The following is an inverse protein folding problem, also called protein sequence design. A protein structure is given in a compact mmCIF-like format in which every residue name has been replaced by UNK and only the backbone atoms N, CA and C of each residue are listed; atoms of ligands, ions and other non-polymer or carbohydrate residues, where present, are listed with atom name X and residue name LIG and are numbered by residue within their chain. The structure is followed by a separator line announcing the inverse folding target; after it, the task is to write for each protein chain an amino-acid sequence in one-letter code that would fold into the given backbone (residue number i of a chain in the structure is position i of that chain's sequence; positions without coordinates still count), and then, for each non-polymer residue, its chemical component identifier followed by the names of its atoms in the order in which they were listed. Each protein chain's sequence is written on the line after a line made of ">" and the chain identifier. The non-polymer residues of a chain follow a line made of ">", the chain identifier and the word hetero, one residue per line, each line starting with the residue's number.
data_IF_711151389379
#
_entry.id   IF_711151389379
#
_cell.length_a   1.000
_cell.length_b   1.000
_cell.length_c   1.000
_cell.angle_alpha   90.00
_cell.angle_beta   90.00
_cell.angle_gamma   90.00
#
_symmetry.space_group_name_H-M   'P 1'
#
loop_
_entity.id
_entity.type
_entity.pdbx_description
1 polymer ?
#
# COMPACT_ATOMS: atom_id res chain seq x y z
N UNK A 1 9.05 -37.01 56.85
CA UNK A 1 9.39 -38.39 56.90
C UNK A 1 10.36 -39.03 56.05
N UNK A 2 12.03 -38.66 56.66
CA UNK A 2 13.01 -38.89 56.02
C UNK A 2 13.12 -40.21 55.88
N UNK A 3 13.91 -40.63 54.63
CA UNK A 3 14.96 -41.81 54.34
C UNK A 3 15.92 -41.47 53.28
N UNK A 4 17.44 -41.50 53.57
CA UNK A 4 18.36 -41.89 52.90
C UNK A 4 19.32 -42.58 52.40
N UNK A 5 19.67 -42.64 51.40
CA UNK A 5 21.24 -43.74 51.08
C UNK A 5 21.04 -45.54 51.48
N UNK A 6 22.09 -45.94 50.71
CA UNK A 6 23.43 -45.82 50.06
C UNK A 6 23.71 -46.15 48.68
N UNK A 7 24.94 -46.07 48.00
CA UNK A 7 25.56 -46.88 46.99
C UNK A 7 26.41 -47.73 47.24
N UNK A 8 26.97 -48.58 46.12
CA UNK A 8 27.85 -49.22 46.17
C UNK A 8 28.37 -49.80 44.80
N UNK A 9 29.85 -49.60 44.67
CA UNK A 9 30.94 -49.76 43.68
C UNK A 9 30.91 -51.19 43.77
N UNK A 10 31.57 -51.90 42.78
CA UNK A 10 31.98 -52.41 42.16
C UNK A 10 33.03 -52.37 40.94
N UNK A 11 34.10 -52.29 40.68
CA UNK A 11 34.67 -52.26 39.65
C UNK A 11 35.21 -53.83 39.39
N UNK A 12 35.31 -53.71 38.02
CA UNK A 12 36.05 -55.21 37.08
C UNK A 12 36.85 -55.29 35.88
N UNK A 13 37.90 -54.18 36.34
CA UNK A 13 39.26 -54.29 35.37
C UNK A 13 39.62 -55.69 34.17
N UNK A 14 39.13 -55.78 33.03
CA UNK A 14 39.98 -55.98 31.87
C UNK A 14 40.40 -56.19 30.87
N UNK A 15 41.67 -56.35 30.97
CA UNK A 15 43.02 -56.06 29.78
C UNK A 15 42.74 -56.34 28.65
N UNK A 16 43.51 -56.13 27.44
CA UNK A 16 43.48 -56.25 26.36
C UNK A 16 42.96 -56.74 25.02
N UNK A 17 44.02 -55.82 24.12
CA UNK A 17 43.79 -56.99 22.52
C UNK A 17 43.93 -55.37 21.38
N UNK A 18 45.16 -55.14 21.81
CA UNK A 18 45.31 -54.27 20.23
C UNK A 18 45.58 -54.59 18.85
N UNK A 19 44.35 -54.17 18.19
CA UNK A 19 44.69 -54.99 16.61
C UNK A 19 44.12 -53.24 15.88
N UNK A 20 45.54 -52.82 15.24
CA UNK A 20 45.69 -51.61 14.31
C UNK A 20 44.79 -52.40 12.69
N UNK A 21 44.07 -51.22 12.50
CA UNK A 21 43.09 -51.17 11.62
C UNK A 21 43.78 -50.03 11.17
N UNK A 22 44.02 -49.90 9.69
CA UNK A 22 44.54 -48.53 8.68
C UNK A 22 43.92 -47.37 8.48
N UNK A 23 43.98 -46.17 8.28
CA UNK A 23 43.07 -45.33 8.87
C UNK A 23 42.57 -45.12 7.17
N UNK A 24 41.66 -44.96 6.58
CA UNK A 24 41.29 -44.68 5.20
C UNK A 24 41.25 -43.57 5.36
N UNK A 25 41.78 -42.37 4.82
CA UNK A 25 41.26 -41.03 4.85
C UNK A 25 40.30 -40.71 4.00
N UNK A 26 39.09 -40.59 4.91
CA UNK A 26 37.73 -40.09 3.80
C UNK A 26 37.75 -38.36 3.90
N UNK A 27 38.53 -37.94 3.11
CA UNK A 27 38.33 -36.09 3.14
C UNK A 27 36.87 -35.92 2.62
N UNK A 28 36.77 -35.50 4.18
CA UNK A 28 35.15 -35.00 3.81
C UNK A 28 35.43 -33.18 3.02
N UNK A 29 34.92 -33.55 1.98
CA UNK A 29 35.13 -32.13 1.06
C UNK A 29 33.42 -31.26 1.38
N UNK A 30 33.75 -30.47 2.70
CA UNK A 30 32.59 -30.27 3.20
C UNK A 30 32.44 -28.76 1.92
N UNK A 31 31.19 -29.12 1.14
CA UNK A 31 30.68 -28.29 -0.02
C UNK A 31 30.73 -27.32 0.70
N UNK A 32 31.57 -26.06 1.14
CA UNK A 32 30.83 -24.55 1.55
C UNK A 32 29.60 -24.22 0.17
N UNK A 33 28.57 -24.30 0.28
CA UNK A 33 27.96 -23.20 -0.56
C UNK A 33 28.19 -22.05 -0.15
N UNK A 34 28.31 -21.33 -1.56
CA UNK A 34 29.02 -19.90 -1.22
C UNK A 34 27.40 -19.50 -1.31
N UNK A 35 26.99 -18.99 -0.35
CA UNK A 35 25.77 -18.15 -0.46
C UNK A 35 26.22 -16.88 -1.77
N UNK A 36 25.68 -16.97 -3.01
CA UNK A 36 26.09 -15.92 -3.67
C UNK A 36 25.54 -14.54 -2.61
N UNK A 37 26.34 -14.27 -2.71
CA UNK A 37 25.46 -12.26 -1.95
C UNK A 37 24.64 -11.55 -2.92
N UNK A 38 23.57 -11.69 -3.33
CA UNK A 38 22.77 -11.27 -3.92
C UNK A 38 23.08 -9.59 -3.71
N UNK A 39 23.56 -8.86 -4.97
CA UNK A 39 23.98 -7.34 -4.42
C UNK A 39 22.83 -6.79 -4.35
N UNK A 40 22.92 -5.60 -2.97
CA UNK A 40 21.84 -4.63 -2.21
C UNK A 40 21.12 -4.39 -3.83
N UNK A 41 19.31 -4.11 -4.11
CA UNK A 41 19.56 -3.71 -4.75
C UNK A 41 19.55 -2.24 -4.87
N UNK A 42 19.82 -1.70 -6.28
CA UNK A 42 19.64 -0.36 -6.64
C UNK A 42 18.79 0.74 -6.03
N UNK A 43 18.87 1.38 -5.40
CA UNK A 43 17.32 2.75 -5.27
C UNK A 43 17.80 3.50 -6.23
N UNK A 44 17.22 3.66 -6.93
CA UNK A 44 17.12 4.66 -7.81
C UNK A 44 16.65 6.06 -7.48
N UNK A 45 17.11 7.25 -7.51
CA UNK A 45 16.46 8.49 -7.20
C UNK A 45 14.82 8.70 -6.73
N UNK A 46 14.06 8.20 -8.56
CA UNK A 46 12.71 8.24 -8.54
C UNK A 46 12.30 7.45 -7.61
N UNK A 47 12.75 6.40 -6.95
CA UNK A 47 11.91 5.36 -5.63
C UNK A 47 12.53 6.12 -4.45
N UNK A 48 13.36 6.42 -4.58
CA UNK A 48 13.67 7.97 -3.38
C UNK A 48 12.51 8.62 -3.30
N UNK A 49 12.26 9.39 -4.03
CA UNK A 49 11.65 10.60 -4.43
C UNK A 49 10.72 10.10 -4.16
N UNK A 50 9.74 9.03 -4.54
CA UNK A 50 8.35 8.79 -4.26
C UNK A 50 8.10 8.18 -2.81
N UNK A 51 9.22 7.29 -2.72
CA UNK A 51 8.88 7.10 -0.83
C UNK A 51 8.74 8.35 0.18
N UNK A 52 10.03 9.42 0.09
CA UNK A 52 10.58 10.85 0.86
C UNK A 52 8.65 11.32 0.15
N UNK A 53 8.32 11.41 -0.81
CA UNK A 53 6.86 12.49 -1.19
C UNK A 53 5.87 11.48 -0.03
N UNK A 54 5.78 10.16 -0.38
CA UNK A 54 4.55 9.54 0.62
C UNK A 54 4.68 9.80 2.10
N UNK A 55 5.80 9.48 2.50
CA UNK A 55 6.16 10.07 3.93
C UNK A 55 5.85 11.67 4.38
N UNK A 56 5.94 12.42 3.27
CA UNK A 56 5.66 13.84 3.61
C UNK A 56 3.89 13.67 3.11
N UNK A 57 3.29 12.98 2.78
CA UNK A 57 1.93 12.88 2.72
C UNK A 57 1.45 13.51 1.10
N UNK A 58 2.48 13.83 0.30
CA UNK A 58 2.36 13.60 -1.42
C UNK A 58 2.38 13.12 -1.82
N UNK A 59 1.58 11.88 -1.71
CA UNK A 59 1.21 10.67 -2.52
C UNK A 59 1.70 10.80 -4.21
N UNK A 60 2.29 9.50 -4.68
CA UNK A 60 2.30 9.82 -5.94
C UNK A 60 1.45 8.35 -6.55
N UNK A 61 0.64 8.08 -5.32
CA UNK A 61 -0.35 6.68 -5.46
C UNK A 61 1.25 5.55 -5.95
N UNK A 62 1.11 4.53 -6.62
CA UNK A 62 1.40 3.18 -6.32
C UNK A 62 2.97 3.56 -6.52
N UNK A 63 3.94 3.57 -5.48
CA UNK A 63 5.19 3.58 -5.71
C UNK A 63 5.75 2.40 -6.66
N UNK A 64 6.18 2.78 -7.70
CA UNK A 64 6.74 1.74 -9.03
C UNK A 64 8.65 1.91 -9.25
N UNK A 65 9.38 3.24 -8.40
CA UNK A 65 10.24 3.61 -9.04
C UNK A 65 10.40 4.33 -10.50
N UNK A 66 9.46 4.65 -11.09
CA UNK A 66 9.46 5.03 -12.35
C UNK A 66 8.99 6.72 -12.03
N UNK A 67 9.15 7.12 -13.24
CA UNK A 67 8.83 8.86 -13.66
C UNK A 67 7.68 8.56 -14.25
N UNK A 68 5.99 9.31 -13.80
CA UNK A 68 5.19 9.46 -14.28
C UNK A 68 3.86 10.71 -13.78
N UNK A 69 3.13 10.72 -13.94
CA UNK A 69 2.39 12.15 -14.45
C UNK A 69 1.94 12.37 -12.74
N UNK A 70 1.69 11.67 -12.31
CA UNK A 70 1.49 11.36 -10.61
C UNK A 70 2.28 11.93 -9.78
N UNK A 71 3.76 11.05 -9.75
CA UNK A 71 5.15 12.03 -9.88
C UNK A 71 5.19 13.52 -9.76
N UNK A 72 5.01 13.79 -10.78
CA UNK A 72 5.09 15.26 -11.47
C UNK A 72 4.02 16.32 -10.46
N UNK A 73 2.26 15.69 -10.04
CA UNK A 73 1.43 16.07 -9.61
C UNK A 73 1.80 16.27 -7.74
N UNK A 74 2.60 15.30 -6.84
CA UNK A 74 3.30 14.98 -6.17
C UNK A 74 4.16 15.99 -5.47
N UNK A 75 5.40 15.62 -6.78
CA UNK A 75 6.51 16.88 -6.42
C UNK A 75 6.08 18.81 -6.47
N UNK A 76 4.83 19.12 -7.52
CA UNK A 76 4.42 20.03 -7.74
C UNK A 76 3.61 20.38 -6.22
N UNK A 77 2.88 19.86 -5.46
CA UNK A 77 2.25 19.82 -4.39
C UNK A 77 3.01 20.22 -3.07
N UNK A 78 3.97 19.33 -3.40
CA UNK A 78 5.29 19.33 -2.15
C UNK A 78 5.96 21.04 -2.34
N UNK A 79 6.33 20.99 -3.10
CA UNK A 79 6.97 22.55 -3.86
C UNK A 79 6.07 24.09 -3.09
N UNK A 80 4.78 23.55 -3.48
CA UNK A 80 3.75 24.75 -3.29
C UNK A 80 3.51 24.65 -1.39
N UNK A 81 3.52 23.24 -0.46
CA UNK A 81 3.68 23.51 0.66
C UNK A 81 5.14 24.10 1.33
N UNK A 82 6.11 23.99 0.52
CA UNK A 82 7.56 24.77 1.12
C UNK A 82 8.02 25.86 0.33
N UNK A 83 6.94 26.20 -0.48
CA UNK A 83 7.38 27.68 -0.85
C UNK A 83 8.60 27.67 -1.97
N UNK A 84 8.53 26.71 -2.64
CA UNK A 84 9.87 26.29 -3.38
C UNK A 84 8.97 26.87 -4.94
N UNK A 85 10.27 26.85 -6.05
CA UNK A 85 9.92 27.36 -7.09
C UNK A 85 8.84 25.81 -7.54
N UNK A 86 7.75 26.14 -8.45
CA UNK A 86 6.52 25.13 -8.71
C UNK A 86 7.47 24.44 -10.29
N UNK A 87 8.14 23.81 -10.28
CA UNK A 87 8.87 23.48 -11.35
C UNK A 87 7.95 22.28 -12.01
N UNK A 88 7.59 21.45 -10.84
CA UNK A 88 6.70 19.81 -10.92
C UNK A 88 8.10 18.75 -10.81
N UNK A 89 9.33 19.08 -11.10
CA UNK A 89 10.59 18.63 -11.02
C UNK A 89 11.62 18.30 -9.76
N UNK A 90 12.04 16.85 -10.05
CA UNK A 90 13.14 16.87 -8.82
C UNK A 90 14.31 17.44 -9.06
N UNK A 91 14.19 18.93 -8.70
CA UNK A 91 15.47 19.75 -8.75
C UNK A 91 16.28 19.98 -7.64
N UNK A 92 17.35 20.77 -7.36
CA UNK A 92 18.21 20.69 -6.12
C UNK A 92 17.22 21.30 -4.87
N UNK A 93 16.40 22.61 -5.07
CA UNK A 93 15.57 23.00 -4.19
C UNK A 93 14.74 21.76 -3.88
N UNK A 94 14.10 21.24 -4.57
CA UNK A 94 13.46 20.59 -3.96
C UNK A 94 13.66 18.77 -3.64
N UNK A 95 15.08 18.78 -3.59
CA UNK A 95 15.78 17.73 -2.91
C UNK A 95 16.38 18.06 -1.39
N UNK A 96 16.87 19.08 -1.56
CA UNK A 96 17.35 20.08 -0.50
C UNK A 96 15.91 19.72 0.49
N UNK A 97 15.02 20.17 0.13
CA UNK A 97 13.86 19.57 0.90
C UNK A 97 13.03 18.60 1.66
N UNK A 98 13.34 17.38 0.57
CA UNK A 98 12.98 15.98 0.63
C UNK A 98 13.91 15.47 1.67
N UNK A 99 15.41 15.59 1.75
CA UNK A 99 16.39 15.21 2.37
C UNK A 99 16.55 15.41 3.90
N UNK A 100 15.52 16.75 4.39
CA UNK A 100 15.73 16.51 5.61
C UNK A 100 14.36 15.53 6.43
N UNK A 101 14.14 14.93 5.71
CA UNK A 101 13.62 13.34 6.46
C UNK A 101 14.77 12.38 6.06
N UNK A 102 15.95 11.93 7.56
CA UNK A 102 17.18 11.37 7.26
C UNK A 102 16.87 9.95 7.17
N UNK A 103 15.36 9.18 7.04
CA UNK A 103 14.99 7.91 7.26
C UNK A 103 15.73 7.22 6.36
N UNK A 104 15.99 5.73 6.34
CA UNK A 104 16.12 5.36 4.87
C UNK A 104 14.77 5.15 4.04
N UNK A 105 15.24 4.86 2.94
CA UNK A 105 13.65 4.83 1.65
C UNK A 105 13.56 3.47 1.41
N UNK A 106 14.16 1.86 1.75
CA UNK A 106 13.64 0.92 1.95
C UNK A 106 14.22 0.17 3.78
N UNK A 107 12.73 -0.51 3.93
CA UNK A 107 13.07 -1.23 5.51
C UNK A 107 12.50 -2.70 5.29
N UNK A 108 13.16 -3.32 6.24
CA UNK A 108 13.40 -4.78 6.15
C UNK A 108 12.33 -5.19 6.83
N UNK A 109 11.29 -6.11 6.08
CA UNK A 109 9.89 -6.54 6.45
C UNK A 109 9.89 -8.07 6.70
N UNK A 110 9.88 -8.80 7.86
CA UNK A 110 9.81 -10.28 8.33
C UNK A 110 8.48 -10.50 7.98
N UNK A 111 8.37 -11.84 6.83
CA UNK A 111 6.79 -11.86 6.53
C UNK A 111 6.10 -12.72 7.68
N UNK A 112 5.37 -12.22 8.43
CA UNK A 112 4.40 -13.33 9.44
C UNK A 112 3.69 -14.54 8.85
N UNK A 113 3.09 -15.15 9.45
CA UNK A 113 2.42 -16.44 9.53
C UNK A 113 0.70 -15.48 8.87
N UNK A 114 0.46 -14.42 9.62
CA UNK A 114 -0.61 -13.81 9.23
C UNK A 114 -0.92 -13.64 7.90
N UNK A 115 0.53 -13.33 7.01
CA UNK A 115 0.87 -12.62 5.96
C UNK A 115 0.40 -13.81 5.03
N UNK A 116 1.27 -15.18 5.25
CA UNK A 116 1.14 -16.72 4.54
C UNK A 116 -0.71 -16.91 4.81
N UNK A 117 -1.33 -16.88 5.45
CA UNK A 117 -2.42 -17.33 5.55
C UNK A 117 -3.53 -17.30 5.05
N UNK A 118 -3.77 -16.37 4.55
CA UNK A 118 -4.52 -15.41 3.38
C UNK A 118 -5.79 -15.48 4.57
N UNK A 119 -6.99 -15.78 3.52
CA UNK A 119 -7.13 -16.43 2.24
C UNK A 119 -6.57 -15.20 1.03
N UNK A 120 -6.03 -15.89 0.05
CA UNK A 120 -5.92 -15.04 -0.86
C UNK A 120 -6.61 -15.66 -2.25
N UNK A 121 -8.14 -15.18 -2.48
CA UNK A 121 -8.93 -15.83 -3.26
C UNK A 121 -8.72 -14.50 -4.74
N UNK A 122 -9.01 -15.40 -6.47
CA UNK A 122 -8.84 -14.21 -6.95
C UNK A 122 -10.06 -13.82 -7.47
N UNK A 123 -10.33 -12.43 -7.82
CA UNK A 123 -11.41 -11.48 -7.88
C UNK A 123 -12.22 -11.84 -8.83
N UNK A 124 -13.48 -12.32 -8.96
CA UNK A 124 -14.30 -12.32 -10.04
C UNK A 124 -14.40 -11.20 -10.49
N UNK A 125 -14.90 -11.57 -12.16
CA UNK A 125 -14.96 -10.23 -12.88
C UNK A 125 -15.97 -9.05 -12.85
N UNK A 126 -17.31 -10.04 -12.78
CA UNK A 126 -18.60 -9.81 -12.74
C UNK A 126 -19.07 -9.37 -11.37
N UNK A 127 -20.22 -8.51 -10.97
CA UNK A 127 -20.86 -7.95 -9.86
C UNK A 127 -21.22 -8.70 -9.44
N UNK A 128 -21.98 -9.85 -10.34
CA UNK A 128 -23.02 -11.37 -9.47
C UNK A 128 -22.24 -12.14 -8.92
N UNK A 129 -21.04 -12.29 -9.34
CA UNK A 129 -19.90 -13.45 -9.63
C UNK A 129 -19.24 -12.78 -7.71
N UNK A 130 -18.71 -11.32 -8.00
CA UNK A 130 -18.17 -10.59 -6.28
C UNK A 130 -19.10 -11.03 -5.46
N UNK A 131 -20.79 -10.56 -5.55
CA UNK A 131 -21.50 -10.71 -4.76
C UNK A 131 -21.62 -12.10 -3.93
N UNK A 132 -21.40 -13.26 -4.61
CA UNK A 132 -21.25 -14.22 -3.88
C UNK A 132 -19.86 -14.74 -3.44
N UNK A 133 -19.04 -13.79 -3.25
CA UNK A 133 -18.06 -14.14 -2.06
C UNK A 133 -18.33 -13.16 -0.50
N UNK A 134 -18.09 -13.95 0.82
CA UNK A 134 -18.09 -13.44 1.73
C UNK A 134 -16.97 -12.28 2.29
N UNK A 135 -16.26 -11.71 1.42
CA UNK A 135 -15.58 -11.35 1.75
C UNK A 135 -14.58 -10.79 0.58
N UNK A 136 -14.23 -9.58 -0.01
CA UNK A 136 -13.42 -8.57 -1.35
C UNK A 136 -12.00 -8.51 -0.76
N UNK A 137 -11.53 -10.21 0.00
CA UNK A 137 -9.77 -10.02 0.41
C UNK A 137 -9.23 -9.78 -0.82
N UNK A 138 -7.63 -9.90 -0.25
CA UNK A 138 -6.66 -10.04 -1.80
C UNK A 138 -6.87 -10.82 -2.54
N UNK A 139 -6.38 -11.05 -4.00
CA UNK A 139 -5.64 -11.63 -4.37
C UNK A 139 -4.72 -12.66 -4.11
N UNK A 140 -3.67 -11.95 -3.80
CA UNK A 140 -2.32 -12.38 -3.20
C UNK A 140 -2.10 -11.89 -2.20
N UNK A 141 -0.64 -12.29 -2.12
CA UNK A 141 0.10 -11.85 -0.70
C UNK A 141 1.01 -10.33 -1.31
N UNK A 142 1.46 -10.65 -2.91
CA UNK A 142 1.91 -9.76 -2.85
C UNK A 142 1.33 -8.64 -3.38
N UNK A 143 -0.32 -8.42 -3.31
CA UNK A 143 -1.45 -7.15 -3.41
C UNK A 143 -1.10 -6.60 -2.29
N UNK A 144 -1.48 -7.77 -1.29
CA UNK A 144 -1.41 -7.48 -0.10
C UNK A 144 -0.16 -6.69 0.90
N UNK A 145 0.92 -7.11 0.05
CA UNK A 145 2.16 -6.43 0.58
C UNK A 145 2.09 -5.28 -0.45
N UNK A 146 1.92 -5.01 -1.82
CA UNK A 146 1.55 -3.71 -2.52
C UNK A 146 0.58 -2.83 -1.90
N UNK A 147 -0.53 -3.12 -0.91
CA UNK A 147 -1.20 -2.14 -0.48
C UNK A 147 -0.43 -1.59 1.22
N UNK A 148 -0.06 -2.19 1.85
CA UNK A 148 0.58 -2.18 3.13
C UNK A 148 2.04 -1.39 2.51
N UNK A 149 2.92 -1.43 2.21
CA UNK A 149 3.66 -0.64 1.52
C UNK A 149 3.08 0.32 0.08
N UNK A 150 2.10 0.46 -0.19
CA UNK A 150 2.04 1.38 -1.06
C UNK A 150 2.96 1.54 -2.28
N UNK A 151 3.06 -0.06 -2.74
CA UNK A 151 4.12 0.22 -4.35
C UNK A 151 3.06 -1.12 -4.95
N UNK A 152 4.06 -1.12 -6.24
CA UNK A 152 3.36 -1.87 -7.69
C UNK A 152 3.94 -4.14 -6.38
N UNK A 153 3.26 -4.68 -6.64
CA UNK A 153 3.88 -5.99 -6.71
C UNK A 153 4.95 -6.02 -7.75
N UNK A 154 5.38 -5.25 -8.62
CA UNK A 154 6.17 -6.04 -9.61
C UNK A 154 7.56 -5.27 -8.84
N UNK A 155 7.16 -3.66 -8.73
CA UNK A 155 8.45 -3.26 -7.17
C UNK A 155 9.32 -4.19 -6.56
N UNK A 156 7.87 -5.01 -5.77
CA UNK A 156 8.48 -5.90 -4.51
C UNK A 156 9.32 -7.38 -4.82
N UNK A 157 8.54 -7.41 -6.43
CA UNK A 157 9.86 -8.11 -7.16
C UNK A 157 11.34 -8.04 -7.50
N UNK A 158 11.63 -6.98 -7.76
CA UNK A 158 12.45 -6.23 -8.38
C UNK A 158 12.82 -6.02 -7.16
N UNK A 159 12.74 -5.77 -5.87
CA UNK A 159 13.56 -5.62 -4.48
C UNK A 159 13.97 -6.78 -3.87
N UNK A 160 13.51 -7.60 -4.01
CA UNK A 160 13.46 -9.13 -3.71
C UNK A 160 13.68 -9.64 -4.48
N UNK A 161 15.11 -9.78 -5.65
CA UNK A 161 15.49 -10.99 -6.26
C UNK A 161 15.63 -12.51 -5.49
N UNK A 162 15.15 -13.78 -5.94
CA UNK A 162 15.15 -14.44 -5.29
C UNK A 162 14.14 -15.26 -4.09
N UNK A 163 13.49 -14.32 -3.30
CA UNK A 163 12.37 -14.11 -2.99
C UNK A 163 10.94 -15.02 -3.18
N UNK A 164 10.88 -15.91 -2.42
CA UNK A 164 9.49 -17.01 -3.23
C UNK A 164 8.14 -16.29 -2.32
N UNK A 165 8.25 -15.28 -1.67
CA UNK A 165 6.92 -14.58 -0.71
C UNK A 165 6.34 -15.35 -0.59
N UNK A 166 6.50 -17.25 0.31
CA UNK A 166 5.89 -18.36 0.87
C UNK A 166 6.12 -18.74 1.65
N UNK A 167 7.08 -18.42 2.41
CA UNK A 167 7.32 -18.91 4.14
C UNK A 167 7.58 -17.24 4.99
N UNK A 168 6.32 -17.77 6.12
CA UNK A 168 6.66 -17.13 7.58
C UNK A 168 8.36 -16.75 7.97
N UNK A 169 8.86 -15.65 8.54
CA UNK A 169 10.46 -15.31 8.57
C UNK A 169 11.06 -15.03 7.23
N UNK A 170 10.91 -15.04 6.15
CA UNK A 170 11.68 -14.79 4.83
C UNK A 170 11.23 -13.37 5.35
N UNK A 171 12.68 -12.28 4.82
CA UNK A 171 12.90 -11.18 5.16
C UNK A 171 13.08 -10.25 3.47
N UNK A 172 12.24 -9.36 3.40
CA UNK A 172 11.83 -8.58 2.75
C UNK A 172 12.41 -7.09 2.51
N UNK A 173 13.02 -6.70 1.54
CA UNK A 173 13.23 -5.03 1.00
C UNK A 173 11.79 -4.75 0.46
N UNK A 174 11.19 -3.38 1.21
CA UNK A 174 10.25 -3.01 1.26
C UNK A 174 10.20 -1.49 1.19
N UNK A 175 9.84 -0.52 0.75
CA UNK A 175 9.22 1.25 0.70
C UNK A 175 8.88 1.36 2.26
N UNK A 176 9.99 2.36 2.55
CA UNK A 176 9.45 2.61 4.21
C UNK A 176 8.83 3.79 3.99
N UNK A 177 7.21 3.42 4.06
CA UNK A 177 5.86 4.46 4.18
C UNK A 177 5.52 4.39 5.46
N UNK A 178 5.57 3.09 6.09
CA UNK A 178 4.18 3.06 7.41
C UNK A 178 4.34 3.54 8.46
N UNK A 179 5.84 4.24 8.31
CA UNK A 179 6.56 4.81 9.64
C UNK A 179 6.04 6.51 9.06
N UNK A 180 5.32 7.53 8.48
CA UNK A 180 4.56 8.47 7.83
C UNK A 180 4.10 9.00 9.17
N UNK A 181 4.55 10.80 9.87
CA UNK A 181 3.94 11.51 10.71
C UNK A 181 2.44 11.28 10.72
N UNK A 182 1.80 11.43 11.76
CA UNK A 182 0.17 11.36 11.42
C UNK A 182 0.12 12.90 10.61
N UNK A 183 -1.29 13.27 10.01
CA UNK A 183 -1.52 14.29 9.30
C UNK A 183 -2.31 14.81 10.00
N UNK A 184 -2.49 16.04 10.29
CA UNK A 184 -2.91 16.96 10.99
C UNK A 184 -4.68 17.01 10.55
N UNK A 185 -5.77 17.86 11.31
CA UNK A 185 -6.99 17.49 10.82
C UNK A 185 -6.84 18.28 9.56
N UNK A 186 -7.83 17.95 8.52
CA UNK A 186 -8.05 19.25 7.41
C UNK A 186 -9.59 19.95 7.61
N UNK A 187 -9.24 21.42 7.38
CA UNK A 187 -10.73 22.22 7.18
C UNK A 187 -11.35 21.85 6.12
N UNK A 188 -10.71 21.78 5.04
CA UNK A 188 -10.75 21.54 3.33
C UNK A 188 -10.41 20.62 2.37
N UNK A 189 -11.38 19.85 1.66
CA UNK A 189 -10.85 18.89 1.01
C UNK A 189 -11.17 19.80 -0.36
N UNK A 190 -10.22 19.83 -1.03
CA UNK A 190 -10.25 20.14 -2.65
C UNK A 190 -9.72 19.25 -3.71
N UNK A 191 -10.93 19.45 -4.55
CA UNK A 191 -10.40 18.14 -5.83
C UNK A 191 -10.45 19.28 -6.84
N UNK A 192 -9.19 18.41 -7.49
CA UNK A 192 -8.62 19.51 -9.14
C UNK A 192 -9.10 18.25 -10.14
N UNK A 193 -10.00 18.38 -10.72
CA UNK A 193 -10.06 17.59 -11.88
C UNK A 193 -9.20 17.70 -13.22
N UNK A 194 -8.59 18.82 -13.21
CA UNK A 194 -7.84 19.20 -14.34
C UNK A 194 -6.35 18.91 -13.86
N UNK A 195 -6.29 18.52 -12.80
CA UNK A 195 -4.82 18.92 -12.19
C UNK A 195 -5.00 16.91 -11.68
N UNK A 196 -6.10 16.23 -11.69
CA UNK A 196 -6.34 15.43 -11.03
C UNK A 196 -5.81 15.07 -9.72
N UNK A 197 -6.15 15.69 -8.92
CA UNK A 197 -5.60 15.30 -7.61
C UNK A 197 -6.65 15.69 -6.25
N UNK A 198 -6.30 15.25 -5.32
CA UNK A 198 -7.15 15.90 -4.12
C UNK A 198 -5.96 15.93 -3.25
N UNK A 199 -6.22 17.47 -2.42
CA UNK A 199 -5.96 18.74 -1.48
C UNK A 199 -6.49 18.44 0.18
N UNK A 200 -5.58 17.91 0.81
CA UNK A 200 -6.14 18.44 2.30
C UNK A 200 -5.46 19.96 2.42
N UNK A 201 -6.77 20.65 2.71
CA UNK A 201 -6.36 22.67 3.16
C UNK A 201 -6.27 22.27 4.99
N UNK A 202 -5.75 22.59 5.58
CA UNK A 202 -5.80 23.48 6.78
C UNK A 202 -6.89 24.39 7.17
N UNK A 203 -7.30 25.23 8.34
CA UNK A 203 -8.03 25.98 8.42
C UNK A 203 -7.78 27.46 7.49
N UNK A 204 -6.15 27.51 7.65
CA UNK A 204 -5.73 28.83 7.18
C UNK A 204 -5.57 28.30 5.40
N UNK A 205 -6.27 27.24 4.68
CA UNK A 205 -6.29 27.51 3.25
C UNK A 205 -4.75 26.82 2.77
N UNK A 206 -3.85 26.40 3.73
CA UNK A 206 -2.93 25.96 3.21
C UNK A 206 -2.77 24.32 2.68
N UNK A 207 -2.19 23.84 1.93
CA UNK A 207 -1.99 22.71 1.71
C UNK A 207 -1.07 22.11 2.94
N UNK A 208 -2.03 20.80 3.48
CA UNK A 208 -1.03 19.95 4.60
C UNK A 208 -0.72 18.38 3.59
N UNK A 209 -1.29 17.95 2.79
CA UNK A 209 -1.65 16.73 2.16
C UNK A 209 -1.71 16.96 0.41
N UNK A 210 -1.54 15.98 -0.28
CA UNK A 210 -2.03 16.14 -1.58
C UNK A 210 -1.86 14.35 -1.96
N UNK A 211 -2.95 14.20 -2.92
CA UNK A 211 -3.18 12.74 -3.23
C UNK A 211 -3.44 12.86 -4.68
N UNK A 212 -3.06 11.77 -5.82
CA UNK A 212 -3.52 11.76 -7.05
C UNK A 212 -4.72 11.23 -7.33
N UNK A 213 -6.18 11.64 -7.55
CA UNK A 213 -7.64 10.89 -7.95
C UNK A 213 -7.27 11.01 -9.17
N UNK A 214 -8.59 10.44 -9.56
CA UNK A 214 -9.46 9.84 -10.33
C UNK A 214 -10.87 10.34 -10.28
N UNK A 215 -10.99 11.15 -11.29
CA UNK A 215 -12.25 11.90 -11.25
C UNK A 215 -13.52 11.19 -12.49
N UNK A 216 -14.59 11.91 -12.66
CA UNK A 216 -15.25 12.00 -13.62
C UNK A 216 -15.21 12.14 -14.78
N UNK A 217 -15.96 11.54 -15.86
CA UNK A 217 -15.36 11.68 -17.21
C UNK A 217 -16.62 12.32 -17.91
N UNK A 218 -16.69 12.48 -19.62
CA UNK A 218 -17.38 13.17 -20.40
C UNK A 218 -18.51 12.87 -19.92
N UNK A 219 -19.18 11.72 -19.68
CA UNK A 219 -20.78 11.18 -19.46
C UNK A 219 -21.02 11.55 -17.89
N UNK A 220 -20.23 11.75 -17.03
CA UNK A 220 -20.34 11.64 -15.57
C UNK A 220 -19.03 12.63 -15.53
N UNK A 221 -19.38 13.73 -15.11
CA UNK A 221 -18.47 14.96 -14.92
C UNK A 221 -18.45 15.55 -13.59
N UNK A 222 -17.56 15.47 -12.87
CA UNK A 222 -17.29 15.97 -11.96
C UNK A 222 -17.96 16.86 -11.24
N UNK A 223 -19.02 17.24 -10.34
CA UNK A 223 -20.04 17.67 -9.98
C UNK A 223 -19.43 19.78 -9.29
N UNK A 224 -19.11 20.16 -10.21
CA UNK A 224 -17.99 21.47 -9.58
C UNK A 224 -19.20 22.01 -8.59
N UNK A 225 -18.22 22.33 -7.49
CA UNK A 225 -18.95 23.24 -6.31
C UNK A 225 -18.46 23.39 -4.55
N UNK A 226 -19.38 23.54 -4.03
CA UNK A 226 -18.88 23.55 -2.52
C UNK A 226 -20.14 22.39 -1.84
N UNK A 227 -19.56 21.34 -1.52
CA UNK A 227 -20.57 20.41 -0.69
C UNK A 227 -19.75 20.42 0.87
N UNK A 228 -20.06 19.08 1.33
CA UNK A 228 -19.63 18.82 2.77
C UNK A 228 -19.40 17.38 3.02
N UNK A 229 -18.62 17.07 3.83
CA UNK A 229 -18.90 15.24 4.18
C UNK A 229 -19.84 14.84 5.33
N UNK A 230 -20.43 14.24 4.61
CA UNK A 230 -22.08 14.04 5.80
C UNK A 230 -21.69 12.47 6.13
N UNK A 231 -20.53 11.89 6.36
CA UNK A 231 -20.01 10.67 6.63
C UNK A 231 -19.04 10.13 6.51
N UNK A 232 -18.53 8.61 7.23
CA UNK A 232 -17.40 7.99 6.80
C UNK A 232 -17.96 6.27 7.20
N UNK A 233 -17.82 5.43 5.69
CA UNK A 233 -17.99 4.59 6.11
C UNK A 233 -16.36 3.37 6.24
N UNK A 234 -16.23 2.99 6.97
CA UNK A 234 -14.71 2.21 6.64
C UNK A 234 -14.97 0.65 6.86
N UNK A 235 -15.05 0.32 5.35
CA UNK A 235 -14.78 -1.27 5.06
C UNK A 235 -16.34 -1.36 4.57
N UNK A 236 -17.49 -0.66 3.62
CA UNK A 236 -18.10 -0.71 3.52
C UNK A 236 -18.53 -1.79 2.34
N UNK A 237 -19.67 -2.46 2.70
CA UNK A 237 -20.22 -3.03 1.58
C UNK A 237 -20.79 -1.87 0.37
N UNK A 238 -20.68 -2.50 -0.48
CA UNK A 238 -21.25 -2.08 -1.92
C UNK A 238 -22.64 -1.84 -2.63
N UNK A 239 -23.51 -1.37 -2.87
CA UNK A 239 -24.68 -1.67 -3.13
C UNK A 239 -24.64 -1.25 -4.47
N UNK A 240 -24.43 -2.04 -5.71
CA UNK A 240 -24.27 -2.19 -6.78
C UNK A 240 -25.88 -2.16 -7.32
N UNK A 241 -26.14 -0.88 -8.25
CA UNK A 241 -27.26 -0.74 -9.08
C UNK A 241 -26.86 -0.48 -10.83
N UNK A 242 -27.28 -1.08 -11.45
CA UNK A 242 -26.81 -0.71 -13.35
C UNK A 242 -27.22 0.26 -13.67
N UNK A 243 -28.17 0.62 -12.78
CA UNK A 243 -29.87 1.84 -13.90
C UNK A 243 -28.72 3.40 -13.54
N UNK A 244 -27.46 3.18 -12.37
CA UNK A 244 -26.74 4.10 -11.96
C UNK A 244 -25.03 4.42 -13.43
N UNK A 245 -25.68 3.24 -14.28
CA UNK A 245 -24.12 3.50 -14.82
C UNK A 245 -24.32 3.19 -16.51
N UNK A 246 -24.07 3.99 -17.03
CA UNK A 246 -24.63 3.88 -18.85
C UNK A 246 -23.82 2.69 -19.63
N UNK A 247 -22.72 2.30 -18.95
CA UNK A 247 -22.05 1.16 -19.29
C UNK A 247 -22.62 -0.23 -18.80
N UNK A 248 -23.56 -0.16 -18.22
CA UNK A 248 -23.92 -1.18 -17.34
C UNK A 248 -24.45 -2.40 -18.87
N UNK A 249 -23.78 -3.52 -18.32
CA UNK A 249 -24.57 -4.91 -19.44
C UNK A 249 -25.73 -5.10 -19.36
N UNK A 250 -26.32 -5.49 -20.58
CA UNK A 250 -27.52 -5.92 -20.47
C UNK A 250 -28.27 -7.79 -19.64
N UNK A 251 -28.77 -7.65 -18.63
CA UNK A 251 -28.84 -8.56 -18.01
C UNK A 251 -27.96 -8.10 -16.58
N UNK A 252 -27.53 -7.38 -16.10
CA UNK A 252 -26.95 -7.26 -15.11
C UNK A 252 -27.78 -6.66 -13.52
N UNK A 253 -28.01 -6.71 -12.48
CA UNK A 253 -29.17 -6.37 -12.01
C UNK A 253 -28.44 -6.33 -10.38
N UNK A 254 -29.16 -6.01 -9.63
CA UNK A 254 -28.47 -5.49 -8.52
C UNK A 254 -27.69 -6.14 -7.29
N UNK A 255 -26.83 -5.63 -7.32
CA UNK A 255 -25.83 -6.67 -6.30
C UNK A 255 -25.26 -6.46 -5.07
N UNK A 256 -24.95 -7.05 -4.10
CA UNK A 256 -24.72 -6.54 -2.88
C UNK A 256 -23.12 -7.00 -2.97
N UNK A 257 -22.18 -6.16 -2.49
CA UNK A 257 -20.85 -6.72 -2.70
C UNK A 257 -19.98 -6.66 -1.33
N UNK A 258 -19.86 -7.53 -0.67
CA UNK A 258 -19.16 -7.80 0.80
C UNK A 258 -17.88 -6.57 0.40
N UNK A 259 -17.57 -6.57 2.02
CA UNK A 259 -16.01 -5.75 2.19
C UNK A 259 -15.13 -6.07 1.70
N UNK A 260 -14.20 -5.22 1.47
CA UNK A 260 -12.90 -5.61 1.52
C UNK A 260 -12.07 -4.78 0.33
N UNK A 261 -10.71 -5.24 0.22
CA UNK A 261 -9.62 -3.92 -0.35
C UNK A 261 -10.27 -3.95 -1.83
N UNK A 262 -10.76 -5.19 -2.25
CA UNK A 262 -10.93 -5.41 -3.59
C UNK A 262 -12.23 -5.04 -3.69
N UNK A 263 -13.15 -4.68 -2.95
CA UNK A 263 -14.46 -3.89 -2.93
C UNK A 263 -14.33 -2.65 -4.27
N UNK A 264 -15.34 -2.69 -4.81
CA UNK A 264 -15.36 -1.85 -6.45
C UNK A 264 -15.19 -0.21 -5.52
N UNK A 265 -15.62 -0.38 -4.43
CA UNK A 265 -15.16 1.35 -3.81
C UNK A 265 -14.47 1.33 -2.63
N UNK A 266 -13.27 -0.09 -2.84
CA UNK A 266 -11.95 -0.19 -1.46
C UNK A 266 -12.35 0.00 -0.22
N UNK A 267 -11.56 0.40 0.67
CA UNK A 267 -11.51 -0.13 2.19
C UNK A 267 -12.12 1.14 2.60
N UNK A 268 -12.70 2.28 1.74
CA UNK A 268 -13.19 3.60 2.42
C UNK A 268 -14.17 4.46 1.66
N UNK A 269 -15.28 4.42 2.02
CA UNK A 269 -16.09 5.46 1.77
C UNK A 269 -16.31 6.83 2.39
N UNK A 270 -16.49 8.02 1.67
CA UNK A 270 -16.61 9.36 2.50
C UNK A 270 -17.89 10.25 1.52
N UNK A 271 -18.94 10.24 1.91
CA UNK A 271 -20.39 10.57 2.04
C UNK A 271 -19.81 11.69 1.90
N UNK A 272 -20.73 12.70 0.39
CA UNK A 272 -20.99 14.29 0.33
C UNK A 272 -22.13 14.56 0.25
N UNK A 273 -22.68 15.73 0.44
CA UNK A 273 -23.90 16.31 0.71
C UNK A 273 -24.45 16.20 -1.22
N UNK A 274 -23.59 16.12 -1.71
CA UNK A 274 -24.12 15.87 -3.37
C UNK A 274 -24.68 14.30 -3.17
N UNK A 275 -25.93 13.80 -3.31
CA UNK A 275 -26.43 12.88 -3.65
C UNK A 275 -25.48 11.74 -4.73
N UNK A 276 -25.33 10.41 -4.65
CA UNK A 276 -24.68 9.43 -5.10
C UNK A 276 -23.47 9.37 -5.48
N UNK A 277 -22.55 11.33 -4.67
CA UNK A 277 -21.48 11.28 -4.85
C UNK A 277 -20.49 11.08 -3.69
N UNK A 278 -18.89 10.47 -3.99
CA UNK A 278 -18.23 10.25 -2.62
C UNK A 278 -17.10 10.32 -3.08
N UNK A 279 -15.89 10.47 -1.93
CA UNK A 279 -14.62 9.73 -2.42
C UNK A 279 -14.24 8.49 -1.61
N UNK A 280 -13.47 7.48 -2.11
CA UNK A 280 -13.93 6.41 -2.32
C UNK A 280 -12.03 5.38 -2.61
N UNK A 281 -12.04 4.66 -2.00
CA UNK A 281 -10.72 3.76 -2.38
C UNK A 281 -10.75 2.77 -3.76
N UNK A 282 -10.23 2.29 -3.90
CA UNK A 282 -9.92 1.28 -5.40
C UNK A 282 -9.25 -0.22 -5.06
N UNK A 283 -9.61 -0.88 -5.92
CA UNK A 283 -9.01 -2.29 -5.84
C UNK A 283 -7.73 -2.02 -7.02
N UNK A 284 -7.85 -1.22 -7.86
CA UNK A 284 -6.89 -1.07 -8.91
C UNK A 284 -6.05 0.30 -8.62
N UNK A 285 -5.42 0.47 -7.82
CA UNK A 285 -4.30 1.55 -7.28
C UNK A 285 -3.30 1.75 -8.75
N UNK A 286 -2.86 1.16 -9.28
CA UNK A 286 -2.05 1.63 -10.83
C UNK A 286 -3.00 2.38 -11.91
N UNK A 287 -4.09 2.57 -11.44
CA UNK A 287 -5.13 3.21 -12.55
C UNK A 287 -5.22 4.56 -12.03
N UNK A 288 -5.08 5.21 -10.77
CA UNK A 288 -5.87 6.30 -9.88
C UNK A 288 -4.38 7.46 -10.79
N UNK A 289 -5.21 8.47 -10.81
CA UNK A 289 -4.61 9.55 -11.80
C UNK A 289 -4.26 9.91 -13.14
N UNK A 290 -4.81 8.44 -13.62
CA UNK A 290 -4.34 8.37 -15.15
C UNK A 290 -5.84 7.46 -15.63
N UNK A 291 -7.02 7.27 -15.49
CA UNK A 291 -8.47 7.16 -15.64
C UNK A 291 -9.54 7.40 -15.13
N UNK A 292 -10.58 7.80 -15.63
CA UNK A 292 -11.89 8.39 -15.39
C UNK A 292 -12.73 7.30 -14.40
N UNK A 293 -13.27 7.81 -14.08
CA UNK A 293 -14.64 7.73 -13.18
C UNK A 293 -15.97 7.98 -13.43
N UNK A 294 -17.22 7.13 -13.04
CA UNK A 294 -18.48 7.39 -13.29
C UNK A 294 -19.13 8.72 -12.37
N UNK A 295 -18.30 9.54 -12.24
CA UNK A 295 -18.61 10.96 -11.70
C UNK A 295 -17.76 10.53 -10.22
N UNK A 296 -17.50 9.79 -9.27
CA UNK A 296 -17.26 9.69 -7.98
C UNK A 296 -15.36 10.14 -7.91
N UNK A 297 -14.94 10.29 -6.72
CA UNK A 297 -13.69 10.55 -6.45
C UNK A 297 -12.68 9.45 -5.76
N UNK A 298 -11.76 8.53 -6.91
CA UNK A 298 -11.52 7.60 -6.39
C UNK A 298 -9.52 7.80 -5.96
N UNK A 299 -9.25 7.42 -5.31
CA UNK A 299 -8.03 7.36 -4.68
C UNK A 299 -7.37 6.07 -4.37
N UNK A 300 -6.38 5.87 -4.34
CA UNK A 300 -5.59 4.17 -3.49
C UNK A 300 -6.14 4.41 -2.40
N UNK A 301 -6.52 2.84 -1.93
CA UNK A 301 -7.24 2.60 -0.27
C UNK A 301 -6.26 3.16 1.30
N UNK A 302 -4.82 2.90 0.46
CA UNK A 302 -3.64 3.47 1.28
C UNK A 302 -4.36 5.34 1.73
N UNK A 303 -4.42 5.84 0.66
CA UNK A 303 -3.99 7.45 0.57
C UNK A 303 -5.51 7.76 0.98
N UNK A 304 -7.51 7.15 0.40
CA UNK A 304 -8.34 7.70 1.02
C UNK A 304 -8.09 7.05 2.84
N UNK A 305 -7.81 6.20 3.53
CA UNK A 305 -7.72 5.83 4.82
C UNK A 305 -6.59 7.12 5.26
N UNK A 306 -5.76 7.61 4.45
CA UNK A 306 -5.11 9.00 5.38
C UNK A 306 -6.25 10.28 5.25
N UNK A 307 -7.19 10.31 4.12
CA UNK A 307 -8.14 11.53 4.16
C UNK A 307 -9.09 11.17 5.31
N UNK A 308 -9.46 9.95 5.47
CA UNK A 308 -10.29 9.22 6.60
C UNK A 308 -9.83 9.85 7.87
N UNK A 309 -8.64 9.33 8.29
CA UNK A 309 -7.87 9.87 9.57
C UNK A 309 -8.09 11.47 10.07
N UNK A 310 -7.75 12.33 8.85
CA UNK A 310 -7.41 13.31 8.87
C UNK A 310 -8.99 14.79 8.61
N UNK A 311 -10.11 14.33 8.07
CA UNK A 311 -10.97 14.90 7.92
C UNK A 311 -12.24 14.56 9.42
N UNK A 312 -13.27 15.32 9.57
CA UNK A 312 -14.32 15.11 10.54
C UNK A 312 -15.64 15.06 9.54
N UNK A 313 -16.77 14.74 10.71
CA UNK A 313 -18.35 15.21 9.37
C UNK A 313 -18.27 16.46 9.52
N UNK A 314 -18.56 17.27 8.58
CA UNK A 314 -18.94 18.95 8.17
C UNK A 314 -18.11 19.63 7.39
N UNK A 315 -16.49 19.03 7.31
CA UNK A 315 -15.41 19.22 6.09
C UNK A 315 -15.72 20.04 4.83
N UNK A 316 -15.27 21.35 4.51
CA UNK A 316 -15.44 21.44 3.23
C UNK A 316 -15.04 20.62 2.38
N UNK A 317 -16.06 20.35 1.48
CA UNK A 317 -15.39 20.16 -0.24
C UNK A 317 -15.45 20.79 -1.28
N UNK A 318 -14.54 20.87 -2.23
CA UNK A 318 -14.69 21.99 -3.09
C UNK A 318 -14.25 20.79 -4.69
N UNK A 319 -15.02 20.91 -5.01
CA UNK A 319 -14.72 20.14 -6.04
C UNK A 319 -14.69 21.45 -7.65
N UNK A 320 -13.70 21.26 -7.78
CA UNK A 320 -13.03 22.18 -9.43
C UNK A 320 -12.81 21.57 -10.67
N UNK A 321 -12.60 21.62 -11.93
CA UNK A 321 -12.34 21.16 -13.42
C UNK A 321 -11.03 22.21 -13.46
#
# INVERSE_FOLDING_TARGET
>A
LTFLIPALLLAASVHAGAATVPATNNANAAATAASATIAPPVVNSVLRAQVLLDRAHFSSGEIDGTVGSNLRRAVTGFQKLHQLPVSGKLDDATWTALKTDPAPTLDSYTLTADDIAGPYVPVPATMADKARLPRLGYASLLEALGEKFHCSPALLRKLNPGKTFKRAGEQLLVPNVVNAPPLPKAATILVDATEGTLTLLDAGGMPIAQFPASTGSKHDPLPEGRWTVLGVAVNPDYRYNPKLFWDAKPGETKARIAPGPNNPVGVAWIDLSKDHYGIHGTPEPANIGKTQSHGCIRLTNWDVMKVVKAITRGATVLLQA
#
